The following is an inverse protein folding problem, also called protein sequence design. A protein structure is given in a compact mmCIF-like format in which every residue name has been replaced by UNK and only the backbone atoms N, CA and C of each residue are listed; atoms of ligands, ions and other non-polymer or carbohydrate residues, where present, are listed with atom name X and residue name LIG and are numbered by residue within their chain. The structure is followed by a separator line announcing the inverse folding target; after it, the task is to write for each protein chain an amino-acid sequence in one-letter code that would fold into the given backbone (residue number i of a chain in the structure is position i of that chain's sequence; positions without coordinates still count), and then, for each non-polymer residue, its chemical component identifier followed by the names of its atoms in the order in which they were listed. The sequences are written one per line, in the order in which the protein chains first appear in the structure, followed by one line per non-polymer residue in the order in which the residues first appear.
data_IF_487085882657
#
_entry.id   IF_487085882657
#
_cell.length_a   1.000
_cell.length_b   1.000
_cell.length_c   1.000
_cell.angle_alpha   90.00
_cell.angle_beta   90.00
_cell.angle_gamma   90.00
#
_symmetry.space_group_name_H-M   'P 1'
#
loop_
_entity.id
_entity.type
_entity.pdbx_description
1 polymer ?
#
# COMPACT_ATOMS: atom_id res chain seq x y z
N UNK A 1 -6.02 -12.14 -16.99
CA UNK A 1 -7.04 -10.98 -17.07
C UNK A 1 -8.22 -11.42 -15.21
N UNK A 2 -7.43 -10.67 -14.27
CA UNK A 2 -8.56 -10.61 -13.24
C UNK A 2 -7.60 -9.83 -12.42
N UNK A 3 -8.35 -8.07 -13.01
CA UNK A 3 -8.27 -6.98 -12.07
C UNK A 3 -8.40 -7.00 -11.13
N UNK A 4 -8.14 -6.81 -10.07
CA UNK A 4 -8.42 -6.75 -8.39
C UNK A 4 -9.57 -5.72 -8.57
N UNK A 5 -10.43 -5.86 -8.09
CA UNK A 5 -11.46 -4.81 -8.41
C UNK A 5 -11.49 -4.08 -6.78
N UNK A 6 -10.96 -3.01 -6.18
CA UNK A 6 -10.95 -2.44 -5.07
C UNK A 6 -11.92 -1.34 -4.92
N UNK A 7 -12.76 -1.34 -3.56
CA UNK A 7 -13.42 -0.04 -2.81
C UNK A 7 -12.63 1.23 -3.10
N UNK A 8 -12.39 2.21 -3.74
CA UNK A 8 -12.01 3.57 -3.34
C UNK A 8 -13.13 4.71 -2.26
N UNK A 9 -12.26 4.93 -1.74
CA UNK A 9 -13.81 5.75 -0.79
C UNK A 9 -13.90 6.95 -1.65
N UNK A 10 -15.06 7.59 -2.03
CA UNK A 10 -15.30 8.45 -2.84
C UNK A 10 -15.82 8.08 -4.40
N UNK A 11 -15.94 6.72 -4.47
CA UNK A 11 -16.11 5.84 -5.89
C UNK A 11 -17.53 5.57 -5.81
N UNK A 12 -18.62 5.48 -6.15
CA UNK A 12 -19.73 4.65 -6.47
C UNK A 12 -19.10 3.21 -6.57
N UNK A 13 -18.93 2.15 -6.56
CA UNK A 13 -18.86 0.63 -6.56
C UNK A 13 -17.60 0.76 -6.44
N UNK A 14 -17.08 -0.51 -6.90
CA UNK A 14 -15.43 -0.95 -7.17
C UNK A 14 -14.83 -0.70 -8.46
N UNK A 15 -13.51 -0.42 -8.31
CA UNK A 15 -12.85 -0.09 -9.24
C UNK A 15 -11.97 -0.54 -9.94
N UNK A 16 -11.89 -1.04 -10.92
CA UNK A 16 -11.04 -2.11 -11.47
C UNK A 16 -9.65 -0.92 -11.42
N UNK A 17 -8.90 -1.52 -10.07
CA UNK A 17 -7.49 -1.02 -10.61
C UNK A 17 -6.53 -1.92 -10.14
N UNK A 18 -5.37 -2.28 -10.49
CA UNK A 18 -4.28 -3.00 -9.86
C UNK A 18 -3.69 -1.78 -8.83
N UNK A 19 -3.73 -1.79 -7.25
CA UNK A 19 -2.99 -1.46 -6.48
C UNK A 19 -1.90 -2.47 -5.92
N UNK A 20 -0.40 -1.87 -5.14
CA UNK A 20 0.01 -2.06 -4.28
C UNK A 20 0.30 -1.42 -3.12
N UNK A 21 -0.69 -1.31 -1.96
CA UNK A 21 -0.09 -0.52 -1.15
C UNK A 21 -1.50 -0.93 0.35
N UNK A 22 -1.47 -0.02 1.47
CA UNK A 22 -2.46 -0.33 2.53
C UNK A 22 -2.98 0.99 2.29
N UNK A 23 -4.44 0.38 2.61
CA UNK A 23 -5.73 1.71 2.69
C UNK A 23 -6.03 1.64 3.46
N UNK A 24 -6.29 3.09 4.36
CA UNK A 24 -7.08 3.06 5.73
C UNK A 24 -8.11 4.39 5.66
N UNK A 25 -9.44 4.11 6.22
CA UNK A 25 -10.46 4.61 6.21
C UNK A 25 -11.17 4.41 7.47
N UNK A 26 -12.10 5.56 8.07
CA UNK A 26 -12.94 5.14 9.39
C UNK A 26 -11.75 4.46 10.60
N UNK A 27 -10.39 4.97 10.73
CA UNK A 27 -9.77 4.19 11.73
C UNK A 27 -9.06 5.44 12.90
N UNK A 28 -9.44 4.90 13.81
CA UNK A 28 -8.74 5.75 15.07
C UNK A 28 -8.00 5.15 15.90
N UNK A 29 -6.91 5.53 16.33
CA UNK A 29 -5.80 4.95 17.38
C UNK A 29 -4.94 4.04 16.77
N UNK A 30 -4.79 4.02 15.35
CA UNK A 30 -3.82 2.66 15.43
C UNK A 30 -2.44 2.97 15.26
N UNK A 31 -1.87 2.14 15.98
CA UNK A 31 -0.36 1.91 16.36
C UNK A 31 0.01 0.73 15.50
N UNK A 32 1.65 1.06 14.83
CA UNK A 32 2.17 0.27 14.42
C UNK A 32 3.76 0.33 14.75
N UNK A 33 4.07 -0.30 15.18
CA UNK A 33 5.34 -0.71 15.32
C UNK A 33 6.51 -1.61 15.07
N UNK A 34 7.66 -1.52 14.42
CA UNK A 34 8.67 -2.44 13.96
C UNK A 34 8.38 -3.53 12.78
N UNK A 35 7.70 -2.52 11.91
CA UNK A 35 7.02 -3.54 10.47
C UNK A 35 8.05 -2.76 9.43
N UNK A 36 8.40 -4.05 8.94
CA UNK A 36 9.48 -4.26 7.50
C UNK A 36 8.69 -4.57 6.42
N UNK A 37 7.98 -3.52 5.66
CA UNK A 37 6.94 -4.08 4.77
C UNK A 37 7.67 -4.08 3.34
N UNK A 38 7.71 -5.47 2.48
CA UNK A 38 8.73 -5.52 1.11
C UNK A 38 7.59 -5.93 0.37
N UNK A 39 7.88 -5.46 -0.84
CA UNK A 39 7.25 -5.32 -2.05
C UNK A 39 7.97 -6.04 -3.09
N UNK A 40 7.46 -7.39 -3.45
CA UNK A 40 8.00 -8.02 -4.57
C UNK A 40 7.36 -7.94 -5.73
N UNK A 41 7.53 -7.82 -6.73
CA UNK A 41 6.82 -8.20 -8.28
C UNK A 41 7.55 -6.82 -9.45
N UNK A 42 7.34 -7.47 -10.31
CA UNK A 42 7.93 -6.63 -12.02
C UNK A 42 7.55 -5.41 -11.90
N UNK A 43 7.94 -4.06 -12.03
CA UNK A 43 7.69 -3.09 -12.32
C UNK A 43 6.53 -2.76 -12.36
N UNK A 44 5.34 -2.70 -11.67
CA UNK A 44 4.06 -2.40 -12.26
C UNK A 44 3.62 -1.48 -12.35
N UNK A 45 3.27 -0.47 -13.55
CA UNK A 45 3.38 0.29 -13.99
C UNK A 45 1.85 1.27 -13.08
N UNK A 46 1.40 0.54 -12.18
CA UNK A 46 0.81 0.81 -11.26
C UNK A 46 0.75 1.59 -9.63
N UNK A 47 0.04 2.59 -9.46
CA UNK A 47 0.25 3.57 -8.85
C UNK A 47 0.92 3.17 -7.73
N UNK A 48 2.25 3.57 -6.93
CA UNK A 48 2.81 2.95 -5.83
C UNK A 48 2.41 4.07 -4.91
N UNK A 49 1.40 3.61 -4.26
CA UNK A 49 0.83 4.59 -2.76
C UNK A 49 1.38 3.31 -1.69
N UNK A 50 2.21 3.20 -1.47
CA UNK A 50 2.37 2.07 0.09
C UNK A 50 1.73 2.41 1.16
N UNK A 51 1.29 3.80 1.41
CA UNK A 51 0.23 4.24 2.21
C UNK A 51 -0.85 5.29 2.01
N UNK A 52 -2.18 5.03 2.17
CA UNK A 52 -3.18 6.13 1.24
C UNK A 52 -4.44 5.84 2.27
N UNK A 53 -4.40 7.32 2.79
CA UNK A 53 -5.57 7.77 4.13
C UNK A 53 -6.82 8.89 3.09
N UNK A 54 -7.75 7.83 3.50
CA UNK A 54 -9.26 9.36 3.67
C UNK A 54 -8.49 9.99 4.40
N UNK A 55 -8.74 11.59 3.89
CA UNK A 55 -8.71 12.95 5.66
C UNK A 55 -9.99 12.98 6.06
N UNK A 56 -9.47 13.25 7.67
CA UNK A 56 -10.68 13.40 8.52
C UNK A 56 -11.26 12.01 9.02
N UNK A 57 -11.13 10.41 8.37
CA UNK A 57 -11.46 9.56 8.93
C UNK A 57 -10.49 8.93 9.32
N UNK A 58 -9.43 9.06 9.18
CA UNK A 58 -8.23 8.32 10.04
C UNK A 58 -7.49 9.61 11.03
N UNK A 59 -7.45 9.63 12.19
CA UNK A 59 -7.13 9.95 13.42
C UNK A 59 -6.59 9.45 14.50
N UNK A 60 -5.00 10.00 14.91
CA UNK A 60 -4.58 9.35 16.05
C UNK A 60 -3.48 8.32 15.57
N UNK A 61 -2.63 8.28 14.37
CA UNK A 61 -1.99 7.46 13.87
C UNK A 61 -0.25 7.33 14.34
N UNK A 62 0.23 6.35 14.47
CA UNK A 62 1.66 6.10 14.83
C UNK A 62 2.27 5.02 14.18
N UNK A 63 3.05 5.84 13.60
CA UNK A 63 4.19 4.78 12.60
C UNK A 63 5.44 4.78 13.69
N UNK A 64 6.01 3.76 14.18
CA UNK A 64 7.64 3.93 14.91
C UNK A 64 8.15 2.81 14.19
N UNK A 65 9.08 2.84 13.61
CA UNK A 65 10.37 2.07 12.99
C UNK A 65 9.68 1.22 11.76
N UNK A 66 8.95 1.98 11.00
CA UNK A 66 7.92 1.65 9.45
C UNK A 66 8.93 1.82 8.55
N UNK A 67 9.32 0.75 8.09
CA UNK A 67 10.26 0.66 7.01
C UNK A 67 9.24 -0.28 5.94
N UNK A 68 9.50 0.47 4.31
CA UNK A 68 9.73 0.16 3.12
C UNK A 68 10.16 0.26 2.09
N UNK A 69 10.39 -1.09 1.65
CA UNK A 69 11.40 -1.36 0.45
C UNK A 69 10.65 -2.12 -0.61
N UNK A 70 11.34 -1.80 -1.87
CA UNK A 70 11.27 -2.71 -2.79
C UNK A 70 12.23 -4.17 -2.77
N UNK A 71 11.85 -5.40 -2.60
CA UNK A 71 13.09 -6.04 -2.74
C UNK A 71 13.54 -6.82 -4.16
N UNK A 72 14.39 -5.59 -4.72
CA UNK A 72 14.97 -6.40 -5.96
C UNK A 72 16.06 -7.81 -6.09
N UNK A 73 15.55 -8.57 -5.37
CA UNK A 73 16.61 -10.07 -5.77
C UNK A 73 16.16 -10.89 -6.87
N UNK A 74 15.65 -10.17 -7.92
CA UNK A 74 15.54 -10.51 -9.09
C UNK A 74 17.33 -11.10 -9.36
N UNK A 75 17.87 -12.24 -9.06
CA UNK A 75 19.38 -12.83 -8.97
C UNK A 75 19.56 -12.56 -10.53
N UNK A 76 20.22 -11.20 -10.92
CA UNK A 76 21.61 -11.12 -11.77
C UNK A 76 22.37 -10.40 -11.45
N UNK A 77 23.41 -11.37 -11.15
CA UNK A 77 24.78 -10.47 -10.70
C UNK A 77 25.12 -10.56 -12.29
N UNK A 78 26.01 -8.94 -12.49
CA UNK A 78 26.08 -8.35 -13.78
C UNK A 78 27.01 -8.41 -13.09
N UNK A 79 27.72 -9.34 -14.41
CA UNK A 79 29.32 -9.55 -14.74
C UNK A 79 29.18 -8.62 -15.30
#
# INVERSE_FOLDING_TARGET
MGGLVDYRPGCQGLVNHSSAGIIMEHIEGLEVKNVNMKWHGDQSSSWSNPLDFRPWTVNDISLLNFHSDFDNSDGNVAS
#
